data_IF_634914100217
#
_entry.id   IF_634914100217
#
_cell.length_a   1.000
_cell.length_b   1.000
_cell.length_c   1.000
_cell.angle_alpha   90.00
_cell.angle_beta   90.00
_cell.angle_gamma   90.00
#
_symmetry.space_group_name_H-M   'P 1'
#
loop_
_entity.id
_entity.type
_entity.pdbx_description
1 polymer ?
#
# COMPACT_ATOMS: atom_id res chain seq x y z
N UNK A 1 19.40 3.54 17.16
CA UNK A 1 18.92 3.65 15.65
C UNK A 1 17.67 2.85 15.34
N UNK A 2 16.60 3.36 15.92
CA UNK A 2 15.29 2.34 15.84
C UNK A 2 14.98 1.92 14.57
N UNK A 3 14.90 0.80 14.12
CA UNK A 3 14.07 0.06 12.99
C UNK A 3 13.03 0.15 13.44
N UNK A 4 12.45 1.28 12.75
CA UNK A 4 10.67 1.32 13.09
C UNK A 4 10.28 0.29 11.71
N UNK A 5 10.61 -0.82 12.03
CA UNK A 5 10.07 -1.63 10.82
C UNK A 5 8.74 -1.77 10.81
N UNK A 6 7.53 -1.56 9.74
CA UNK A 6 6.32 -2.02 9.72
C UNK A 6 6.45 -3.46 9.59
N UNK A 7 6.67 -4.58 10.11
CA UNK A 7 7.32 -6.33 9.89
C UNK A 7 6.02 -6.60 9.92
N UNK A 8 4.80 -6.01 10.10
CA UNK A 8 3.42 -6.18 10.71
C UNK A 8 2.42 -6.20 9.10
N UNK A 9 1.97 -6.50 8.48
CA UNK A 9 0.97 -6.35 7.53
C UNK A 9 0.13 -5.66 7.86
N UNK A 10 -0.70 -6.14 8.83
CA UNK A 10 -1.33 -5.43 9.68
C UNK A 10 -1.98 -3.92 10.47
N UNK A 11 -0.80 -3.28 10.18
CA UNK A 11 -0.31 -2.16 10.26
C UNK A 11 -0.34 -1.48 9.40
N UNK A 12 0.34 -2.18 8.25
CA UNK A 12 0.42 -1.29 6.77
C UNK A 12 -0.95 -1.28 6.14
N UNK A 13 -1.58 -2.62 6.59
CA UNK A 13 -3.50 -2.10 6.43
C UNK A 13 -3.73 -1.28 6.96
N UNK A 14 -3.59 -1.06 8.01
CA UNK A 14 -4.17 0.01 8.84
C UNK A 14 -3.71 1.18 8.67
N UNK A 15 -2.34 1.28 8.35
CA UNK A 15 -2.11 3.03 7.62
C UNK A 15 -2.69 3.17 6.47
N UNK A 16 -2.75 2.19 5.30
CA UNK A 16 -3.39 2.72 3.97
C UNK A 16 -4.92 2.53 4.27
N UNK A 17 -5.51 1.91 4.88
CA UNK A 17 -6.98 2.34 5.35
C UNK A 17 -7.42 3.51 5.49
N UNK A 18 -6.76 4.75 6.60
CA UNK A 18 -6.29 5.64 7.24
C UNK A 18 -6.67 6.75 6.07
N UNK A 19 -5.71 6.35 4.53
CA UNK A 19 -6.12 7.27 3.63
C UNK A 19 -6.99 6.79 2.85
N UNK A 20 -8.03 5.85 3.00
CA UNK A 20 -8.98 5.46 2.23
C UNK A 20 -8.84 4.46 1.38
N UNK A 21 -7.51 3.59 1.38
CA UNK A 21 -7.21 2.47 0.79
C UNK A 21 -7.06 1.40 1.33
N UNK A 22 -7.91 0.32 0.85
CA UNK A 22 -8.55 -0.74 1.55
C UNK A 22 -7.56 -1.64 0.67
N UNK A 23 -6.48 -2.72 1.37
CA UNK A 23 -5.54 -3.65 1.20
C UNK A 23 -5.68 -5.05 1.07
N UNK A 24 -6.00 -5.66 0.52
CA UNK A 24 -6.31 -7.73 0.35
C UNK A 24 -4.55 -7.73 0.63
N UNK A 25 -3.52 -7.56 -0.01
CA UNK A 25 -2.28 -7.78 0.95
C UNK A 25 -1.11 -6.60 0.38
N UNK A 26 0.10 -6.89 0.69
CA UNK A 26 1.25 -6.24 -0.21
C UNK A 26 2.52 -6.92 0.09
N UNK A 27 3.35 -6.56 -1.03
CA UNK A 27 4.20 -7.48 -1.28
C UNK A 27 5.85 -6.57 -1.56
N UNK A 28 6.36 -6.98 -0.62
CA UNK A 28 7.93 -6.21 -0.33
C UNK A 28 9.28 -6.52 -1.14
N UNK A 29 9.72 -5.65 -2.54
CA UNK A 29 10.39 -6.34 -3.08
C UNK A 29 11.85 -5.14 -2.80
N UNK A 30 12.82 -5.42 -2.11
CA UNK A 30 13.98 -4.63 -1.61
C UNK A 30 13.22 -2.59 -0.86
N UNK A 31 13.78 -2.29 -1.87
CA UNK A 31 12.74 -0.65 -1.48
C UNK A 31 11.95 -0.41 -2.20
N UNK A 32 11.08 -1.45 -2.91
CA UNK A 32 9.67 -1.15 -3.86
C UNK A 32 8.64 -1.88 -2.79
N UNK A 33 7.60 -1.05 -2.47
CA UNK A 33 6.89 -1.86 -1.68
C UNK A 33 5.52 -1.68 -2.89
N UNK A 34 5.09 -2.73 -3.25
CA UNK A 34 3.56 -3.00 -3.93
C UNK A 34 2.83 -3.02 -3.13
N UNK A 35 1.38 -2.15 -3.57
CA UNK A 35 0.18 -2.17 -2.16
C UNK A 35 -0.76 -3.16 -3.47
N UNK A 36 -1.45 -4.47 -3.10
CA UNK A 36 -2.61 -4.62 -3.43
C UNK A 36 -3.96 -4.44 -2.88
N UNK A 37 -4.48 -3.53 -3.74
CA UNK A 37 -5.71 -2.79 -3.15
C UNK A 37 -7.35 -3.50 -3.33
N UNK A 38 -7.48 -4.34 -2.73
CA UNK A 38 -9.17 -5.01 -2.60
C UNK A 38 -9.64 -4.62 -3.74
N UNK A 39 -10.31 -3.12 -3.93
CA UNK A 39 -10.70 -3.03 -5.06
C UNK A 39 -9.77 -1.73 -5.81
N UNK A 40 -10.78 -1.62 -6.70
CA UNK A 40 -9.84 -0.38 -7.71
C UNK A 40 -10.73 0.79 -7.56
N UNK A 41 -12.55 0.69 -7.36
CA UNK A 41 -13.63 1.63 -7.25
C UNK A 41 -13.10 2.35 -5.87
N UNK A 42 -13.04 3.60 -6.03
CA UNK A 42 -12.93 4.63 -4.97
C UNK A 42 -11.34 4.68 -4.56
N UNK A 43 -10.60 4.51 -5.15
CA UNK A 43 -9.07 5.10 -5.17
C UNK A 43 -9.39 6.13 -4.55
N UNK A 44 -8.60 6.93 -3.53
CA UNK A 44 -8.19 7.65 -2.89
C UNK A 44 -7.01 8.86 -4.31
N UNK A 45 -7.26 10.28 -3.85
CA UNK A 45 -6.69 11.02 -4.88
C UNK A 45 -5.55 11.12 -5.38
N UNK A 46 -4.76 11.67 -6.08
CA UNK A 46 -3.58 11.74 -5.75
C UNK A 46 -2.80 12.51 -4.87
N UNK A 47 -3.31 13.22 -3.98
CA UNK A 47 -3.22 14.37 -2.86
C UNK A 47 -2.59 13.45 -1.64
N UNK A 48 -4.14 12.10 -1.42
CA UNK A 48 -4.14 11.44 -0.23
C UNK A 48 -2.60 10.06 -0.80
N UNK A 49 -2.65 9.61 -1.63
CA UNK A 49 -1.64 8.84 -2.24
C UNK A 49 -0.12 9.28 -2.18
N UNK A 50 -0.25 10.41 -2.37
CA UNK A 50 1.15 11.30 -2.32
C UNK A 50 1.16 11.41 -0.66
N UNK A 51 0.45 11.41 0.15
CA UNK A 51 0.64 11.96 1.56
C UNK A 51 0.89 10.50 1.99
N UNK A 52 0.05 9.25 2.14
CA UNK A 52 1.09 7.85 2.22
C UNK A 52 2.31 7.35 1.68
N UNK A 53 2.37 7.82 0.37
CA UNK A 53 3.67 7.58 0.07
C UNK A 53 4.92 8.33 0.88
N UNK A 54 4.15 9.58 1.32
CA UNK A 54 5.21 10.56 2.58
C UNK A 54 5.37 9.94 4.51
N UNK A 55 4.05 9.23 4.05
CA UNK A 55 4.73 8.20 5.83
C UNK A 55 5.31 6.93 5.27
N UNK A 56 5.00 6.73 4.16
CA UNK A 56 6.14 5.18 4.20
C UNK A 56 7.07 5.36 3.94
N UNK A 57 7.75 6.65 3.22
CA UNK A 57 9.07 6.74 3.14
C UNK A 57 10.22 6.92 4.11
N UNK A 58 9.76 6.51 5.85
CA UNK A 58 10.33 6.85 6.80
C UNK A 58 10.62 5.25 6.67
N UNK A 59 10.33 4.03 6.44
CA UNK A 59 9.87 2.79 6.74
C UNK A 59 11.09 2.14 5.70
N UNK A 60 11.68 2.91 4.95
CA UNK A 60 12.87 2.76 3.81
C UNK A 60 12.28 2.28 2.51
N UNK A 61 10.82 2.44 2.42
CA UNK A 61 10.62 2.12 1.08
C UNK A 61 10.51 3.84 0.11
N UNK A 62 11.27 3.36 -0.92
CA UNK A 62 11.47 4.78 -1.86
C UNK A 62 11.05 4.59 -3.10
N UNK A 63 10.31 3.60 -3.42
CA UNK A 63 9.18 3.27 -4.27
C UNK A 63 7.88 2.83 -3.49
N UNK A 64 6.43 3.61 -4.36
CA UNK A 64 5.29 2.69 -3.50
C UNK A 64 4.50 2.66 -4.91
N UNK A 65 4.09 1.26 -5.33
CA UNK A 65 3.55 0.98 -6.37
C UNK A 65 1.86 0.68 -6.02
N UNK A 66 1.01 0.70 -6.64
CA UNK A 66 -0.35 0.06 -6.80
C UNK A 66 -0.27 -1.23 -7.57
N UNK A 67 -0.57 -2.48 -7.31
CA UNK A 67 -1.24 -3.42 -8.07
C UNK A 67 -2.56 -3.22 -8.36
N UNK A 68 -2.05 -2.98 -9.90
CA UNK A 68 -3.71 -2.53 -11.00
C UNK A 68 -4.38 -4.16 -11.48
N UNK A 69 -3.33 -5.42 -11.10
CA UNK A 69 -3.45 -6.62 -12.55
C UNK A 69 -3.92 -7.81 -11.51
N UNK A 70 -4.10 -7.11 -10.01
CA UNK A 70 -5.20 -8.31 -8.70
C UNK A 70 -6.74 -8.85 -8.82
N UNK A 71 -7.56 -7.71 -9.26
CA UNK A 71 -8.67 -7.76 -9.12
C UNK A 71 -8.79 -9.69 -9.76
N UNK A 72 -8.99 -10.58 -8.95
CA UNK A 72 -9.98 -12.31 -9.25
C UNK A 72 -10.45 -11.55 -10.72
N UNK A 73 -10.13 -12.35 -11.76
CA UNK A 73 -10.64 -12.40 -12.92
C UNK A 73 -12.16 -13.06 -12.72
N UNK A 74 -13.08 -12.27 -12.91
CA UNK A 74 -14.85 -12.81 -12.92
C UNK A 74 -14.33 -13.58 -13.97
N UNK A 75 -14.75 -15.24 -13.50
CA UNK A 75 -14.82 -16.12 -14.21
C UNK A 75 -15.97 -16.53 -14.38
N UNK A 76 -16.02 -16.23 -15.57
CA UNK A 76 -17.23 -16.43 -16.62
C UNK A 76 -18.30 -17.02 -16.85
#
# INVERSE_FOLDING_TARGET
MNTNSLDDIDDLKSLCARFGLTLSGAEVQGELLQLVPQSLEGLPDAARLRQLAIELAPLGYRYVTLALAQLPKEQQ
#
